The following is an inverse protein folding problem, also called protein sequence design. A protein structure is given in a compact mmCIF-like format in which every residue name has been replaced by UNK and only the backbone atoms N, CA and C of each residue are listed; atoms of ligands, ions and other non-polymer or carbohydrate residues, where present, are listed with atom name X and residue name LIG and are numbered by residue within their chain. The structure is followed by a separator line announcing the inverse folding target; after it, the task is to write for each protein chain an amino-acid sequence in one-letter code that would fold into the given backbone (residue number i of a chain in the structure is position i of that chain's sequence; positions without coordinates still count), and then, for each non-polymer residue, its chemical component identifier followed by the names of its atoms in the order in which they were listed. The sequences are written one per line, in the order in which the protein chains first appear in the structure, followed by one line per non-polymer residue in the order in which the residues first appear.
data_IF_092909792348
#
_entry.id   IF_092909792348
#
_cell.length_a   1.000
_cell.length_b   1.000
_cell.length_c   1.000
_cell.angle_alpha   90.00
_cell.angle_beta   90.00
_cell.angle_gamma   90.00
#
_symmetry.space_group_name_H-M   'P 1'
#
loop_
_entity.id
_entity.type
_entity.pdbx_description
1 polymer ?
#
# COMPACT_ATOMS: atom_id res chain seq x y z
N UNK A 1 27.85 -3.36 -53.26
CA UNK A 1 28.74 -3.13 -52.53
C UNK A 1 28.50 -4.68 -51.64
N UNK A 2 29.08 -5.56 -51.19
CA UNK A 2 29.45 -6.77 -50.46
C UNK A 2 30.11 -6.15 -49.58
N UNK A 3 29.63 -6.32 -48.37
CA UNK A 3 30.15 -5.99 -47.44
C UNK A 3 30.95 -7.26 -46.68
N UNK A 4 32.46 -6.48 -46.34
CA UNK A 4 33.22 -8.43 -46.08
C UNK A 4 32.92 -8.37 -44.20
N UNK A 5 32.39 -7.81 -43.63
CA UNK A 5 31.88 -7.65 -42.65
C UNK A 5 30.69 -9.23 -41.78
N UNK A 6 30.67 -9.09 -43.37
CA UNK A 6 28.70 -10.24 -42.81
C UNK A 6 29.62 -11.78 -42.94
N UNK A 7 30.89 -11.97 -43.72
CA UNK A 7 31.18 -13.38 -43.22
C UNK A 7 32.05 -13.85 -41.99
N UNK A 8 31.44 -12.80 -41.17
CA UNK A 8 32.88 -12.94 -39.54
C UNK A 8 31.79 -12.53 -38.68
N UNK A 9 29.64 -12.93 -38.75
CA UNK A 9 29.36 -12.74 -37.73
C UNK A 9 29.00 -14.43 -37.81
N UNK A 10 29.50 -15.17 -36.85
CA UNK A 10 28.78 -16.18 -36.68
C UNK A 10 27.93 -16.40 -35.79
N UNK A 11 27.17 -17.39 -35.47
CA UNK A 11 25.69 -17.41 -34.85
C UNK A 11 25.75 -16.49 -33.56
N UNK A 12 26.38 -17.50 -33.12
CA UNK A 12 27.41 -16.84 -31.03
C UNK A 12 27.72 -15.59 -30.76
N UNK A 13 27.55 -14.89 -31.46
CA UNK A 13 27.57 -13.04 -31.77
C UNK A 13 25.84 -12.77 -31.18
N UNK A 14 24.93 -13.84 -31.34
CA UNK A 14 23.43 -13.17 -30.89
C UNK A 14 23.68 -13.82 -29.18
N UNK A 15 24.80 -14.03 -28.73
CA UNK A 15 25.10 -14.91 -27.28
C UNK A 15 25.53 -14.09 -26.35
N UNK A 16 25.80 -13.10 -26.80
CA UNK A 16 26.78 -12.05 -26.08
C UNK A 16 25.99 -10.85 -25.70
N UNK A 17 26.03 -10.59 -24.25
CA UNK A 17 25.84 -9.75 -23.62
C UNK A 17 26.05 -8.51 -23.97
N UNK A 18 25.39 -7.10 -24.11
CA UNK A 18 25.75 -5.54 -24.00
C UNK A 18 27.12 -5.21 -23.52
N UNK A 19 27.63 -6.03 -22.09
CA UNK A 19 28.50 -5.46 -21.35
C UNK A 19 29.85 -6.46 -21.87
N UNK A 20 29.80 -8.01 -22.35
CA UNK A 20 30.61 -8.53 -23.00
C UNK A 20 31.16 -8.00 -24.61
N UNK A 21 30.11 -7.21 -25.06
CA UNK A 21 30.88 -6.54 -26.14
C UNK A 21 31.24 -5.42 -25.98
N UNK A 22 30.62 -4.59 -25.40
CA UNK A 22 31.57 -3.50 -24.66
C UNK A 22 32.72 -3.85 -24.13
N UNK A 23 33.15 -4.57 -22.98
CA UNK A 23 34.68 -5.08 -22.56
C UNK A 23 35.04 -5.51 -23.89
N UNK A 24 35.14 -6.31 -25.15
CA UNK A 24 35.68 -6.72 -26.09
C UNK A 24 36.08 -5.28 -27.19
N UNK A 25 35.07 -4.50 -26.93
CA UNK A 25 35.45 -2.80 -27.24
C UNK A 25 36.57 -2.49 -27.05
N UNK A 26 36.26 -2.35 -25.58
CA UNK A 26 37.40 -1.36 -24.61
C UNK A 26 39.01 -2.25 -24.97
N UNK A 27 38.65 -3.46 -24.94
CA UNK A 27 40.08 -4.31 -25.14
C UNK A 27 40.64 -3.88 -26.14
N UNK A 28 40.11 -4.09 -27.51
CA UNK A 28 40.13 -3.80 -28.74
C UNK A 28 40.75 -2.58 -29.37
N UNK A 29 40.24 -1.15 -28.34
CA UNK A 29 40.92 -0.03 -28.43
C UNK A 29 42.10 0.23 -27.26
N UNK A 30 42.52 -0.24 -26.42
CA UNK A 30 43.26 -0.35 -26.03
C UNK A 30 44.38 -0.87 -26.56
N UNK A 31 44.50 -2.24 -26.76
CA UNK A 31 45.56 -2.80 -28.03
C UNK A 31 45.79 -1.28 -29.22
N UNK A 32 44.92 -1.11 -29.29
CA UNK A 32 45.27 -0.22 -30.79
C UNK A 32 46.01 0.92 -30.68
N UNK A 33 45.73 1.63 -28.72
CA UNK A 33 45.89 3.40 -28.44
C UNK A 33 47.12 3.12 -27.60
N UNK A 34 46.95 1.56 -27.03
CA UNK A 34 48.14 1.48 -26.08
C UNK A 34 49.37 0.26 -26.70
N UNK A 35 48.49 -0.36 -27.70
CA UNK A 35 49.29 -1.57 -28.19
C UNK A 35 50.24 -1.18 -29.02
N UNK A 36 49.82 0.08 -29.77
CA UNK A 36 50.42 0.25 -31.16
C UNK A 36 49.96 -0.62 -32.42
N UNK A 37 48.56 -0.97 -32.16
CA UNK A 37 47.92 -2.34 -32.83
C UNK A 37 48.39 -3.53 -32.44
N UNK A 38 49.16 -3.89 -31.87
CA UNK A 38 50.08 -5.36 -31.57
C UNK A 38 49.53 -5.62 -29.91
N UNK A 39 49.22 -6.52 -30.05
CA UNK A 39 49.20 -7.32 -28.62
C UNK A 39 50.19 -7.34 -27.75
N UNK A 40 50.57 -6.61 -26.36
CA UNK A 40 51.68 -6.65 -25.66
C UNK A 40 51.55 -8.00 -25.14
N UNK A 41 52.60 -8.69 -24.97
CA UNK A 41 52.99 -9.70 -24.57
C UNK A 41 53.57 -9.61 -23.25
N UNK A 42 52.53 -9.29 -22.11
CA UNK A 42 52.77 -8.67 -20.60
C UNK A 42 53.25 -10.83 -19.73
N UNK A 43 54.70 -10.56 -19.51
CA UNK A 43 54.56 -11.41 -18.78
C UNK A 43 53.62 -11.92 -17.77
N UNK A 44 53.20 -12.96 -16.91
CA UNK A 44 52.79 -13.17 -16.16
C UNK A 44 53.98 -12.78 -14.82
N UNK A 45 53.84 -11.92 -14.51
CA UNK A 45 54.74 -11.17 -13.17
C UNK A 45 54.15 -11.62 -11.64
N UNK A 46 54.51 -11.99 -10.60
CA UNK A 46 54.07 -12.47 -9.22
C UNK A 46 52.95 -10.66 -8.88
N UNK A 47 53.84 -9.82 -9.25
CA UNK A 47 52.97 -8.57 -8.43
C UNK A 47 51.81 -8.34 -9.51
N UNK A 48 51.65 -8.79 -10.84
CA UNK A 48 50.63 -8.69 -11.46
C UNK A 48 49.54 -9.56 -11.28
N UNK A 49 49.62 -10.73 -10.70
CA UNK A 49 49.06 -11.79 -9.69
C UNK A 49 48.32 -11.18 -8.13
N UNK A 50 49.33 -9.97 -7.88
CA UNK A 50 48.92 -9.46 -6.35
C UNK A 50 48.21 -8.57 -6.41
N UNK A 51 48.17 -7.46 -7.42
CA UNK A 51 47.38 -6.47 -7.74
C UNK A 51 46.00 -6.80 -8.34
N UNK A 52 45.79 -8.47 -8.52
CA UNK A 52 44.63 -8.99 -9.41
C UNK A 52 44.11 -9.33 -8.19
N UNK A 53 44.53 -10.09 -7.31
CA UNK A 53 43.72 -10.77 -6.65
C UNK A 53 43.52 -9.65 -4.98
N UNK A 54 44.25 -8.44 -5.14
CA UNK A 54 43.68 -7.15 -4.25
C UNK A 54 42.36 -6.49 -4.83
N UNK A 55 42.33 -6.36 -5.98
CA UNK A 55 41.56 -5.82 -6.94
C UNK A 55 40.18 -6.84 -6.73
N UNK A 56 40.18 -7.63 -6.87
CA UNK A 56 39.55 -8.91 -6.81
C UNK A 56 38.61 -9.21 -5.28
N UNK A 57 39.76 -8.79 -4.16
CA UNK A 57 38.92 -8.74 -2.88
C UNK A 57 38.37 -7.43 -2.73
N UNK A 58 38.77 -5.97 -3.09
CA UNK A 58 38.61 -5.26 -2.74
C UNK A 58 36.85 -5.07 -3.48
N UNK A 59 36.72 -5.82 -5.11
CA UNK A 59 35.64 -5.70 -5.46
C UNK A 59 34.19 -6.77 -4.85
N UNK A 60 35.17 -8.05 -3.93
CA UNK A 60 33.57 -8.19 -3.20
C UNK A 60 33.54 -7.67 -2.25
N UNK A 61 34.02 -6.93 -1.33
CA UNK A 61 34.02 -6.09 -0.35
C UNK A 61 32.77 -5.07 -0.53
N UNK A 62 33.28 -3.96 -1.93
CA UNK A 62 32.42 -3.36 -2.12
C UNK A 62 30.87 -3.87 -2.78
N UNK A 63 30.73 -5.22 -3.30
CA UNK A 63 29.12 -5.96 -3.74
C UNK A 63 28.73 -6.30 -2.30
N UNK A 64 29.53 -6.64 -1.27
CA UNK A 64 28.81 -6.87 0.07
C UNK A 64 27.88 -5.56 0.60
N UNK A 65 28.94 -4.44 0.82
CA UNK A 65 28.33 -3.07 1.14
C UNK A 65 27.37 -2.23 0.10
N UNK A 66 27.38 -2.90 -1.18
CA UNK A 66 26.34 -2.54 -2.21
C UNK A 66 24.81 -3.34 -2.10
N UNK A 67 25.34 -4.38 -1.24
CA UNK A 67 24.07 -5.08 -1.33
C UNK A 67 23.18 -5.15 -0.27
N UNK A 68 24.18 -5.07 1.36
CA UNK A 68 23.94 -4.33 2.17
C UNK A 68 23.18 -3.51 2.28
N UNK A 69 23.03 -1.99 1.34
CA UNK A 69 22.71 -0.92 1.38
C UNK A 69 21.17 -0.84 0.32
N UNK A 70 21.46 -2.13 -0.27
CA UNK A 70 19.92 -2.16 -1.39
C UNK A 70 18.76 -2.71 -0.05
N UNK A 71 19.73 -4.10 0.40
CA UNK A 71 18.48 -4.99 1.48
C UNK A 71 17.91 -4.40 2.62
N UNK A 72 18.65 -2.84 3.14
CA UNK A 72 17.80 -1.56 4.14
C UNK A 72 17.22 -0.78 3.30
N UNK A 73 17.95 -0.32 2.04
CA UNK A 73 16.36 0.49 1.61
C UNK A 73 15.32 -0.22 0.92
N UNK A 74 15.33 -1.32 0.23
CA UNK A 74 14.30 -2.06 0.53
C UNK A 74 13.49 -2.51 1.90
N UNK A 75 14.32 -2.81 3.01
CA UNK A 75 13.61 -3.05 4.27
C UNK A 75 13.09 -1.49 4.38
N UNK A 76 13.49 -0.54 4.49
CA UNK A 76 12.94 0.93 4.69
C UNK A 76 11.59 1.24 4.04
N UNK A 77 11.61 0.76 2.62
CA UNK A 77 10.33 1.13 2.06
C UNK A 77 8.86 -0.03 1.95
N UNK A 78 9.42 -1.26 2.41
CA UNK A 78 8.31 -2.10 3.07
C UNK A 78 7.89 -1.95 4.05
N UNK A 79 9.20 -1.05 4.82
CA UNK A 79 7.78 -0.54 6.38
C UNK A 79 7.62 0.26 6.13
N UNK A 80 8.01 1.50 5.46
CA UNK A 80 6.87 2.62 5.04
C UNK A 80 5.53 2.35 4.11
N UNK A 81 5.64 1.52 3.24
CA UNK A 81 4.57 0.29 2.29
C UNK A 81 3.48 -0.17 3.38
N UNK A 82 4.08 -0.55 4.72
CA UNK A 82 3.43 -1.14 5.86
C UNK A 82 2.57 0.00 6.69
N UNK A 83 3.10 0.78 7.11
CA UNK A 83 2.80 1.88 7.62
C UNK A 83 1.69 2.56 7.26
N UNK A 84 1.83 3.61 6.19
CA UNK A 84 0.85 4.07 4.62
C UNK A 84 -0.36 3.19 4.50
N UNK A 85 -0.24 1.96 4.48
CA UNK A 85 -1.68 0.75 4.43
C UNK A 85 -2.04 0.65 5.53
N UNK A 86 -1.47 0.59 7.43
CA UNK A 86 -2.24 0.92 8.16
C UNK A 86 -2.88 2.38 8.39
N UNK A 87 -2.26 3.22 8.23
CA UNK A 87 -2.86 4.45 8.47
C UNK A 87 -4.01 4.70 7.25
N UNK A 88 -4.57 3.77 6.19
CA UNK A 88 -5.33 3.99 4.76
C UNK A 88 -6.55 3.08 5.73
N UNK A 89 -6.43 2.12 6.44
CA UNK A 89 -7.52 0.99 6.72
C UNK A 89 -7.80 2.24 8.27
N UNK A 90 -6.70 2.63 8.55
CA UNK A 90 -7.38 3.31 9.89
C UNK A 90 -8.39 4.35 9.43
N UNK A 91 -8.20 4.84 8.53
CA UNK A 91 -9.16 6.85 7.78
C UNK A 91 -10.06 5.65 7.71
N UNK A 92 -10.08 4.76 6.50
CA UNK A 92 -11.49 4.34 6.11
C UNK A 92 -11.93 3.49 7.29
N UNK A 93 -11.72 2.75 8.05
CA UNK A 93 -12.39 2.48 9.38
C UNK A 93 -13.03 3.85 9.78
N UNK A 94 -12.56 4.80 10.51
CA UNK A 94 -13.52 6.13 11.20
C UNK A 94 -14.26 6.85 10.00
N UNK A 95 -13.66 6.90 8.86
CA UNK A 95 -15.43 7.37 8.01
C UNK A 95 -16.25 6.56 8.09
N UNK A 96 -16.38 5.13 7.82
CA UNK A 96 -17.17 4.13 7.87
C UNK A 96 -18.23 4.47 9.29
N UNK A 97 -17.24 4.63 10.48
CA UNK A 97 -17.87 4.85 11.54
C UNK A 97 -18.78 6.27 11.76
N UNK A 98 -17.97 7.28 11.41
CA UNK A 98 -18.37 8.75 11.29
C UNK A 98 -19.82 8.62 10.11
N UNK A 99 -19.90 7.99 9.26
CA UNK A 99 -21.32 8.04 8.02
C UNK A 99 -22.49 6.99 9.01
N UNK A 100 -21.60 6.06 9.49
CA UNK A 100 -22.54 5.09 10.32
C UNK A 100 -23.23 6.09 11.53
N UNK A 101 -22.14 6.92 12.36
CA UNK A 101 -22.84 7.50 13.59
C UNK A 101 -24.28 8.57 12.58
N UNK A 102 -23.50 9.37 11.40
CA UNK A 102 -24.99 10.26 11.02
C UNK A 102 -26.14 9.44 10.51
N UNK A 103 -25.72 8.70 10.14
CA UNK A 103 -27.23 7.40 9.97
C UNK A 103 -27.99 6.98 11.09
N UNK A 104 -27.46 6.97 12.46
CA UNK A 104 -28.20 6.38 13.40
C UNK A 104 -28.91 8.19 14.18
N UNK A 105 -28.32 8.73 13.65
CA UNK A 105 -28.77 9.95 14.25
C UNK A 105 -29.98 10.32 13.53
N UNK A 106 -29.80 10.59 11.94
CA UNK A 106 -31.02 10.89 11.62
C UNK A 106 -31.74 9.75 11.61
N UNK A 107 -32.28 8.54 12.03
CA UNK A 107 -33.08 7.51 12.56
C UNK A 107 -33.59 7.86 14.08
N UNK A 108 -32.85 8.39 14.90
CA UNK A 108 -33.42 8.66 15.74
C UNK A 108 -34.31 10.18 16.07
N UNK A 109 -33.55 11.04 14.95
CA UNK A 109 -34.69 11.95 15.05
C UNK A 109 -35.81 11.66 14.04
N UNK A 110 -36.08 10.32 13.10
CA UNK A 110 -37.31 9.95 13.27
C UNK A 110 -37.90 9.29 13.89
N UNK A 111 -37.66 8.41 15.03
CA UNK A 111 -38.36 7.83 15.97
C UNK A 111 -38.88 9.08 16.83
N UNK A 112 -37.69 10.09 17.07
CA UNK A 112 -38.55 11.72 17.43
C UNK A 112 -39.82 12.23 17.07
N UNK A 113 -39.69 12.35 15.73
CA UNK A 113 -40.72 12.43 14.81
C UNK A 113 -42.25 11.59 15.28
N UNK A 114 -41.53 10.01 14.98
CA UNK A 114 -42.91 9.21 15.53
C UNK A 114 -43.48 9.28 16.76
N UNK A 115 -42.56 9.52 17.69
CA UNK A 115 -43.07 9.75 19.06
C UNK A 115 -43.80 10.93 19.30
N UNK A 116 -43.53 11.85 19.01
CA UNK A 116 -44.02 13.11 18.66
C UNK A 116 -45.27 13.02 18.52
N UNK A 117 -45.64 12.55 17.38
CA UNK A 117 -46.92 11.99 16.66
C UNK A 117 -47.61 11.16 16.88
N UNK A 118 -47.30 10.23 17.54
CA UNK A 118 -47.66 9.36 18.32
C UNK A 118 -49.06 9.44 19.67
N UNK A 119 -47.67 10.57 20.30
CA UNK A 119 -48.31 11.49 21.17
C UNK A 119 -49.03 12.14 21.10
N UNK A 120 -49.20 12.94 19.70
CA UNK A 120 -50.30 14.00 19.55
C UNK A 120 -51.45 13.33 18.81
N UNK A 121 -51.37 12.29 18.16
CA UNK A 121 -53.02 11.26 18.17
C UNK A 121 -53.59 10.57 19.09
N UNK A 122 -52.37 10.04 20.31
CA UNK A 122 -52.95 9.91 21.61
C UNK A 122 -53.99 10.83 22.14
N UNK A 123 -53.05 12.07 22.48
CA UNK A 123 -54.35 13.13 22.55
C UNK A 123 -55.42 13.14 22.33
N UNK A 124 -55.17 13.49 20.62
CA UNK A 124 -56.52 13.74 19.97
C UNK A 124 -57.49 12.85 20.06
N UNK A 125 -57.25 11.54 20.46
CA UNK A 125 -58.08 9.97 20.56
C UNK A 125 -58.62 10.19 21.81
N UNK A 126 -58.28 10.00 22.94
CA UNK A 126 -58.36 10.52 24.20
C UNK A 126 -59.18 11.46 24.23
N UNK A 127 -59.20 12.85 24.06
CA UNK A 127 -60.02 13.77 23.81
C UNK A 127 -61.33 13.46 23.20
N UNK A 128 -61.61 12.49 21.91
CA UNK A 128 -62.61 12.52 21.38
C UNK A 128 -63.19 10.89 21.92
N UNK A 129 -62.49 10.27 23.13
CA UNK A 129 -62.94 9.21 23.52
C UNK A 129 -63.05 7.76 22.07
N UNK A 130 -62.30 7.89 21.18
CA UNK A 130 -62.23 6.80 20.41
C UNK A 130 -61.47 5.78 20.64
N UNK A 131 -61.00 5.11 21.06
CA UNK A 131 -60.86 4.02 21.84
C UNK A 131 -60.08 3.22 20.88
N UNK A 132 -60.53 2.99 19.84
CA UNK A 132 -59.48 2.17 18.20
C UNK A 132 -58.70 2.98 18.03
N UNK A 133 -58.60 4.23 17.85
CA UNK A 133 -57.44 5.30 17.99
C UNK A 133 -56.91 5.51 19.35
N UNK A 134 -57.06 5.25 20.22
CA UNK A 134 -55.89 5.41 21.35
C UNK A 134 -54.80 4.32 21.15
N UNK A 135 -55.85 2.64 20.99
CA UNK A 135 -54.88 1.51 20.98
C UNK A 135 -53.53 1.71 19.58
N UNK A 136 -54.17 2.21 18.55
CA UNK A 136 -53.03 2.43 17.43
C UNK A 136 -52.43 3.44 17.75
N UNK A 137 -52.28 4.31 18.30
CA UNK A 137 -51.47 5.50 18.81
C UNK A 137 -50.27 4.65 19.84
N UNK A 138 -51.01 4.11 20.81
CA UNK A 138 -50.17 3.55 21.43
C UNK A 138 -49.06 2.52 20.82
N UNK A 139 -50.23 1.49 19.72
CA UNK A 139 -48.98 0.91 18.70
C UNK A 139 -47.67 1.65 18.34
N UNK A 140 -48.08 2.71 17.85
CA UNK A 140 -46.70 3.15 17.03
C UNK A 140 -46.51 4.07 18.39
N UNK A 141 -46.37 4.40 19.61
CA UNK A 141 -45.45 4.83 20.47
C UNK A 141 -44.83 3.70 21.21
N UNK A 142 -45.67 2.76 20.90
CA UNK A 142 -44.93 0.99 21.21
C UNK A 142 -43.59 0.58 20.29
N UNK A 143 -43.65 1.05 19.04
CA UNK A 143 -43.01 0.10 18.07
C UNK A 143 -41.94 1.38 18.09
N UNK A 144 -42.05 2.55 18.25
CA UNK A 144 -40.95 3.84 18.70
C UNK A 144 -40.22 3.65 19.28
N UNK A 145 -40.65 3.48 20.18
CA UNK A 145 -40.24 3.00 21.94
C UNK A 145 -39.12 1.89 21.52
N UNK A 146 -39.45 0.53 21.46
CA UNK A 146 -38.52 -0.50 21.10
C UNK A 146 -37.48 0.39 19.74
N UNK A 147 -38.17 0.57 18.36
CA UNK A 147 -36.69 1.26 18.35
C UNK A 147 -35.88 2.12 18.44
N UNK A 148 -36.24 3.20 19.27
CA UNK A 148 -35.32 3.97 20.76
C UNK A 148 -34.12 3.19 20.93
N UNK A 149 -34.86 2.00 21.29
CA UNK A 149 -33.59 1.33 22.74
C UNK A 149 -32.68 0.68 22.27
N UNK A 150 -32.71 0.54 20.70
CA UNK A 150 -31.85 -0.59 19.52
C UNK A 150 -31.10 0.51 19.12
N UNK A 151 -31.70 1.84 18.51
CA UNK A 151 -31.06 3.00 18.35
C UNK A 151 -29.70 3.42 19.07
N UNK A 152 -30.34 3.31 20.65
CA UNK A 152 -29.21 3.56 21.76
C UNK A 152 -28.02 2.75 21.68
N UNK A 153 -28.25 1.43 22.04
CA UNK A 153 -27.13 0.08 22.03
C UNK A 153 -26.31 0.59 20.73
N UNK A 154 -26.83 0.82 19.76
CA UNK A 154 -25.78 0.97 18.25
C UNK A 154 -24.81 1.90 18.21
N UNK A 155 -25.53 3.37 18.86
CA UNK A 155 -25.05 4.67 19.33
C UNK A 155 -24.00 4.38 20.31
N UNK A 156 -24.55 3.56 21.52
CA UNK A 156 -23.34 3.24 21.98
C UNK A 156 -22.24 2.39 21.59
N UNK A 157 -22.71 1.49 20.78
CA UNK A 157 -21.39 0.71 20.34
C UNK A 157 -20.74 1.29 19.29
N UNK A 158 -21.13 2.25 18.71
CA UNK A 158 -20.01 3.39 17.54
C UNK A 158 -19.67 4.06 18.35
N UNK A 159 -20.02 4.08 19.47
CA UNK A 159 -19.05 5.31 20.47
C UNK A 159 -18.22 4.79 20.73
N UNK A 160 -18.39 3.27 21.32
CA UNK A 160 -17.15 2.41 21.81
C UNK A 160 -15.93 2.35 20.69
N UNK A 161 -16.41 1.79 19.85
CA UNK A 161 -15.76 1.22 18.32
C UNK A 161 -15.16 2.67 17.82
N UNK A 162 -15.16 3.84 18.43
CA UNK A 162 -14.95 5.19 17.96
C UNK A 162 -13.58 5.32 18.65
N UNK A 163 -13.70 5.33 19.80
CA UNK A 163 -13.27 5.69 21.36
C UNK A 163 -12.09 4.57 21.07
N UNK A 164 -12.22 3.38 20.76
CA UNK A 164 -11.48 1.99 20.96
C UNK A 164 -10.36 2.68 19.34
N UNK A 165 -10.69 3.00 18.28
CA UNK A 165 -10.10 2.93 17.23
C UNK A 165 -9.11 4.51 17.44
N UNK A 166 -9.44 5.74 18.62
CA UNK A 166 -8.33 6.78 19.00
C UNK A 166 -7.42 6.37 20.05
N UNK A 167 -7.81 5.05 20.61
CA UNK A 167 -6.85 4.75 21.28
C UNK A 167 -5.45 3.97 20.42
N UNK A 168 -5.96 3.35 19.77
CA UNK A 168 -4.85 2.42 18.90
C UNK A 168 -4.05 3.47 18.16
#
# INVERSE_FOLDING_TARGET
GFSENAALITDDRSSLSDISINGLRATKDAVKFYGQGKVHKVPICKGLLDNVEEAHSRYQVDQEITQRILEKKEAIVAAAKLTKHKELVLVGKEQNLIGRRKILQEDLENVSKMLNEGNSRLEATVATKNFAGVEMAQLLIGGAKKKLDVLKTQLGDNSDQMNQLKKN
#
